data_IF_082615326136
#
_entry.id   IF_082615326136
#
_cell.length_a   1.000
_cell.length_b   1.000
_cell.length_c   1.000
_cell.angle_alpha   90.00
_cell.angle_beta   90.00
_cell.angle_gamma   90.00
#
_symmetry.space_group_name_H-M   'P 1'
#
loop_
_entity.id
_entity.type
_entity.pdbx_description
1 polymer ?
#
# COMPACT_ATOMS: atom_id res chain seq x y z
N UNK A 1 -19.57 14.63 -0.58
CA UNK A 1 -18.02 15.21 -0.42
C UNK A 1 -18.09 15.78 1.32
N UNK A 2 -18.93 17.03 1.28
CA UNK A 2 -19.06 17.29 2.82
C UNK A 2 -19.73 16.97 4.06
N UNK A 3 -20.09 15.46 3.69
CA UNK A 3 -20.48 14.68 4.90
C UNK A 3 -19.41 13.01 5.08
N UNK A 4 -18.62 13.47 4.17
CA UNK A 4 -17.67 12.11 4.09
C UNK A 4 -16.30 12.95 4.69
N UNK A 5 -15.90 14.19 4.40
CA UNK A 5 -14.93 15.17 5.33
C UNK A 5 -15.62 14.89 6.72
N UNK A 6 -17.20 15.28 7.15
CA UNK A 6 -16.84 15.07 8.43
C UNK A 6 -17.07 13.52 9.05
N UNK A 7 -17.17 12.73 8.15
CA UNK A 7 -17.16 11.05 8.83
C UNK A 7 -15.38 10.80 8.97
N UNK A 8 -14.61 11.72 8.20
CA UNK A 8 -12.92 11.25 8.86
C UNK A 8 -12.70 12.09 9.74
N UNK A 9 -13.60 13.53 9.89
CA UNK A 9 -13.10 14.22 10.77
C UNK A 9 -13.63 14.21 12.14
N UNK A 10 -14.99 13.67 12.48
CA UNK A 10 -15.33 12.88 13.28
C UNK A 10 -14.73 12.08 14.51
N UNK A 11 -13.91 11.20 13.86
CA UNK A 11 -12.71 9.77 14.31
C UNK A 11 -11.82 10.83 15.57
N UNK A 12 -11.47 12.02 15.07
CA UNK A 12 -10.00 12.32 16.00
C UNK A 12 -9.80 13.84 15.96
N UNK A 13 -9.35 14.42 16.98
CA UNK A 13 -8.97 15.78 16.98
C UNK A 13 -7.91 16.13 15.83
N UNK A 14 -6.95 14.58 15.74
CA UNK A 14 -5.31 14.69 14.28
C UNK A 14 -6.06 14.24 13.22
N UNK A 15 -7.51 13.54 13.39
CA UNK A 15 -7.89 13.21 11.77
C UNK A 15 -7.51 14.09 11.34
N UNK A 16 -7.08 13.58 9.83
CA UNK A 16 -7.30 14.85 8.56
C UNK A 16 -7.85 14.71 6.96
N UNK A 17 -8.59 15.78 6.56
CA UNK A 17 -9.55 16.04 5.67
C UNK A 17 -9.47 16.85 4.70
N UNK A 18 -9.18 16.52 3.46
CA UNK A 18 -8.58 16.86 2.89
C UNK A 18 -9.30 16.98 1.55
N UNK A 19 -9.53 17.95 0.74
CA UNK A 19 -10.41 17.95 -0.55
C UNK A 19 -9.57 18.31 -1.69
N UNK A 20 -8.99 18.12 -2.66
CA UNK A 20 -8.17 18.01 -4.09
C UNK A 20 -9.47 18.31 -5.54
N UNK A 21 -9.48 19.29 -5.73
CA UNK A 21 -10.31 19.64 -6.92
C UNK A 21 -9.55 20.85 -7.62
N UNK A 22 -9.79 20.38 -9.40
CA UNK A 22 -9.55 21.51 -10.00
C UNK A 22 -10.86 22.52 -10.05
N UNK A 23 -11.94 22.11 -9.76
CA UNK A 23 -13.22 23.19 -9.57
C UNK A 23 -12.81 24.48 -8.06
N UNK A 24 -12.25 25.69 -8.22
CA UNK A 24 -12.26 26.87 -7.41
C UNK A 24 -13.68 27.00 -6.89
N UNK A 25 -15.00 27.02 -7.81
CA UNK A 25 -15.97 27.03 -7.65
C UNK A 25 -17.10 26.31 -6.62
N UNK A 26 -16.52 24.63 -6.92
CA UNK A 26 -16.72 23.59 -6.00
C UNK A 26 -15.72 23.69 -5.01
N UNK A 27 -14.97 24.23 -4.66
CA UNK A 27 -13.96 24.44 -3.07
C UNK A 27 -15.23 25.06 -2.64
N UNK A 28 -15.09 26.37 -3.08
CA UNK A 28 -15.69 27.67 -2.44
C UNK A 28 -17.18 27.17 -1.60
N UNK A 29 -18.50 26.07 -2.57
CA UNK A 29 -19.08 25.86 -2.40
C UNK A 29 -18.78 24.58 -0.91
N UNK A 30 -18.06 24.02 -0.94
CA UNK A 30 -17.76 22.87 0.19
C UNK A 30 -17.17 23.61 1.33
N UNK A 31 -16.71 24.51 1.06
CA UNK A 31 -16.45 25.63 2.27
C UNK A 31 -17.34 26.41 3.23
N UNK A 32 -18.37 26.86 2.19
CA UNK A 32 -19.44 27.15 2.46
C UNK A 32 -20.87 26.46 3.03
N UNK A 33 -20.54 25.23 2.98
CA UNK A 33 -21.99 24.39 3.48
C UNK A 33 -20.89 23.69 4.62
N UNK A 34 -19.78 23.59 4.92
CA UNK A 34 -19.44 23.05 6.37
C UNK A 34 -19.79 23.45 7.05
N UNK A 35 -19.47 24.71 7.45
CA UNK A 35 -20.38 25.66 8.88
C UNK A 35 -21.59 25.46 9.43
N UNK A 36 -22.38 25.13 8.62
CA UNK A 36 -24.00 24.79 8.65
C UNK A 36 -24.12 23.18 8.86
N UNK A 37 -23.47 22.50 8.26
CA UNK A 37 -23.49 20.63 8.38
C UNK A 37 -22.78 20.55 10.01
N UNK A 38 -21.62 21.07 10.31
CA UNK A 38 -20.60 21.00 11.89
C UNK A 38 -21.56 21.23 12.16
N UNK A 39 -22.79 22.84 12.49
CA UNK A 39 -22.95 23.10 13.53
C UNK A 39 -24.36 22.11 13.98
N UNK A 40 -24.19 21.14 12.66
CA UNK A 40 -25.86 19.98 13.33
C UNK A 40 -25.19 18.57 13.53
N UNK A 41 -23.44 18.51 14.13
CA UNK A 41 -22.91 17.59 14.32
C UNK A 41 -23.05 16.87 15.62
N UNK A 42 -23.30 15.55 16.48
CA UNK A 42 -23.08 15.71 18.09
C UNK A 42 -21.65 15.67 18.28
N UNK A 43 -20.84 15.50 17.74
CA UNK A 43 -19.32 15.70 18.06
C UNK A 43 -18.40 16.44 17.58
N UNK A 44 -19.26 17.32 17.45
CA UNK A 44 -18.96 19.07 16.42
C UNK A 44 -17.68 19.69 17.01
N UNK A 45 -17.64 19.43 18.24
CA UNK A 45 -15.95 20.07 19.25
C UNK A 45 -15.01 19.62 18.39
N UNK A 46 -14.58 17.78 18.07
CA UNK A 46 -14.17 17.18 17.78
C UNK A 46 -14.06 17.76 16.08
N UNK A 47 -14.89 17.58 15.64
CA UNK A 47 -14.92 18.09 14.17
C UNK A 47 -14.48 19.64 13.76
N UNK A 48 -14.48 20.21 14.57
CA UNK A 48 -14.15 21.94 14.43
C UNK A 48 -12.28 21.66 14.95
N UNK A 49 -12.13 20.89 15.88
CA UNK A 49 -10.93 21.07 16.22
C UNK A 49 -9.62 20.44 15.07
N UNK A 50 -10.53 19.06 14.47
CA UNK A 50 -9.68 18.68 13.79
C UNK A 50 -9.56 19.33 12.21
N UNK A 51 -10.87 20.06 11.61
CA UNK A 51 -10.56 20.82 10.39
C UNK A 51 -9.97 22.13 10.29
N UNK A 52 -10.26 22.08 11.95
CA UNK A 52 -9.39 23.79 12.15
C UNK A 52 -7.60 23.49 11.62
N UNK A 53 -7.37 22.79 12.18
CA UNK A 53 -5.90 22.50 12.37
C UNK A 53 -4.91 21.17 11.40
N UNK A 54 -6.02 20.95 10.90
CA UNK A 54 -6.02 19.60 10.04
C UNK A 54 -6.39 18.92 8.32
N UNK A 55 -7.52 20.35 8.05
CA UNK A 55 -8.77 20.12 6.72
C UNK A 55 -8.04 21.02 5.70
N UNK A 56 -7.80 20.25 4.72
CA UNK A 56 -7.25 21.29 3.46
C UNK A 56 -8.41 21.55 2.42
N UNK A 57 -8.40 22.80 1.88
CA UNK A 57 -9.63 23.05 0.38
C UNK A 57 -8.13 22.89 -0.59
N UNK A 58 -7.72 22.03 -1.63
CA UNK A 58 -6.66 22.60 -2.71
C UNK A 58 -6.64 22.60 -4.28
N UNK A 59 -6.58 23.88 -4.42
CA UNK A 59 -7.11 23.83 -6.08
C UNK A 59 -5.96 23.32 -6.41
N UNK A 60 -6.28 22.01 -7.15
CA UNK A 60 -4.94 21.81 -8.46
C UNK A 60 -4.94 22.00 -9.65
N UNK A 61 -4.38 22.70 -10.57
CA UNK A 61 -4.64 23.30 -11.61
C UNK A 61 -4.73 22.37 -12.74
N UNK A 62 -3.78 21.17 -12.78
CA UNK A 62 -3.64 19.94 -13.88
C UNK A 62 -3.76 18.67 -12.87
N UNK A 63 -4.22 17.15 -13.87
CA UNK A 63 -4.16 16.14 -13.10
C UNK A 63 -2.91 15.81 -12.63
N UNK A 64 -1.92 16.23 -12.87
CA UNK A 64 -0.30 15.73 -12.67
C UNK A 64 -0.02 16.69 -11.18
N UNK A 65 -1.23 17.79 -11.39
CA UNK A 65 -0.70 18.55 -9.52
C UNK A 65 -1.88 17.53 -9.00
N UNK A 66 -2.54 16.74 -9.08
CA UNK A 66 -4.13 16.57 -8.19
C UNK A 66 -3.43 15.16 -8.29
N UNK A 67 -2.63 14.37 -8.50
CA UNK A 67 -1.88 13.02 -8.41
C UNK A 67 -0.81 13.36 -7.65
N UNK A 68 0.03 14.60 -7.62
CA UNK A 68 0.88 14.48 -7.12
C UNK A 68 0.63 14.93 -5.56
N UNK A 69 0.17 15.59 -5.48
CA UNK A 69 -0.75 15.88 -3.88
C UNK A 69 -1.40 14.42 -3.18
N UNK A 70 -1.95 13.50 -4.16
CA UNK A 70 -2.35 12.36 -3.40
C UNK A 70 -1.41 11.34 -3.23
N UNK A 71 -0.18 11.37 -3.66
CA UNK A 71 1.04 10.41 -3.64
C UNK A 71 1.89 11.17 -2.38
N UNK A 72 1.73 12.26 -2.52
CA UNK A 72 2.75 12.93 -1.41
C UNK A 72 1.73 13.03 -0.20
N UNK A 73 0.63 12.82 0.67
CA UNK A 73 -0.14 12.91 1.06
C UNK A 73 -0.01 11.63 1.92
N UNK A 74 -0.03 10.36 0.77
CA UNK A 74 -0.43 8.95 0.89
C UNK A 74 -1.25 8.35 2.02
N UNK A 75 -2.70 8.70 1.61
CA UNK A 75 -3.64 9.08 2.41
C UNK A 75 -4.23 7.88 2.80
N UNK A 76 -4.36 7.58 4.42
CA UNK A 76 -5.47 6.23 4.45
C UNK A 76 -6.97 6.17 3.49
N UNK A 77 -7.33 6.64 3.50
CA UNK A 77 -8.62 6.37 2.22
C UNK A 77 -8.61 7.24 1.50
N UNK A 78 -8.84 7.41 0.08
CA UNK A 78 -8.59 7.66 -1.10
C UNK A 78 -9.83 8.13 -1.62
N UNK A 79 -10.79 9.04 -1.43
CA UNK A 79 -11.86 8.83 -2.55
C UNK A 79 -11.60 9.58 -4.01
N UNK A 80 -12.12 9.08 -4.97
CA UNK A 80 -12.28 9.31 -6.37
C UNK A 80 -13.74 9.39 -6.92
N UNK A 81 -14.25 11.12 -6.09
CA UNK A 81 -15.42 10.59 -6.69
C UNK A 81 -15.58 11.78 -8.34
N UNK A 82 -14.87 11.36 -8.91
CA UNK A 82 -14.48 11.77 -10.21
C UNK A 82 -15.74 10.48 -11.61
N UNK A 83 -15.80 10.97 -12.71
CA UNK A 83 -16.73 10.38 -13.77
C UNK A 83 -15.61 8.86 -13.89
N UNK A 84 -14.10 9.15 -14.28
CA UNK A 84 -13.88 8.09 -14.55
C UNK A 84 -12.45 7.93 -13.97
N UNK A 85 -12.81 7.46 -12.75
CA UNK A 85 -11.74 6.71 -11.56
C UNK A 85 -10.59 6.20 -11.71
N UNK A 86 -10.84 5.36 -12.83
CA UNK A 86 -9.64 4.11 -13.27
C UNK A 86 -8.76 5.06 -13.75
N UNK A 87 -9.09 6.04 -14.97
CA UNK A 87 -7.95 6.57 -15.49
C UNK A 87 -7.11 7.25 -14.67
N UNK A 88 -6.90 7.13 -13.61
CA UNK A 88 -5.83 7.83 -12.28
C UNK A 88 -5.38 7.01 -11.65
N UNK A 89 -5.86 5.45 -11.27
CA UNK A 89 -5.38 4.37 -10.59
C UNK A 89 -3.63 4.36 -11.62
N UNK A 90 -3.75 4.28 -12.16
CA UNK A 90 -1.93 4.03 -12.84
C UNK A 90 -1.01 4.47 -12.18
N UNK A 91 -1.06 6.19 -11.85
CA UNK A 91 -0.72 6.80 -11.42
C UNK A 91 -0.31 7.10 -9.38
N UNK A 92 -1.77 7.32 -9.07
CA UNK A 92 -1.77 6.27 -7.80
C UNK A 92 -0.86 5.36 -7.14
N UNK A 93 0.27 6.05 -6.15
CA UNK A 93 1.06 5.02 -5.39
C UNK A 93 1.28 4.54 -4.42
N UNK A 94 0.34 5.25 -3.72
CA UNK A 94 0.11 5.41 -2.37
C UNK A 94 -0.94 5.51 -1.66
N UNK A 95 -1.56 4.37 -1.07
CA UNK A 95 -3.23 4.79 -0.36
C UNK A 95 -3.44 3.74 0.42
N UNK A 96 -4.08 3.57 1.52
CA UNK A 96 -4.57 2.28 2.36
C UNK A 96 -5.94 1.80 1.79
N UNK A 97 -6.68 2.61 1.18
CA UNK A 97 -7.43 1.99 0.47
C UNK A 97 -8.53 3.42 -0.63
N UNK A 98 -8.51 2.54 -1.92
CA UNK A 98 -9.27 3.76 -2.94
C UNK A 98 -10.33 3.22 -3.16
N UNK A 99 -11.87 4.07 -3.11
CA UNK A 99 -12.72 4.27 -3.50
C UNK A 99 -12.95 5.03 -5.04
N UNK A 100 -13.79 4.11 -5.50
CA UNK A 100 -13.77 5.20 -6.89
C UNK A 100 -15.33 5.39 -7.30
N UNK A 101 -15.77 5.99 -7.42
CA UNK A 101 -16.70 7.20 -8.21
C UNK A 101 -17.77 7.57 -7.06
N UNK A 102 -18.82 8.26 -6.74
CA UNK A 102 -19.82 9.08 -6.20
C UNK A 102 -20.33 8.21 -5.28
N UNK A 103 -20.49 6.83 -5.67
CA UNK A 103 -21.02 5.90 -4.76
C UNK A 103 -20.35 5.01 -3.87
N UNK A 104 -19.19 5.07 -3.55
CA UNK A 104 -18.26 4.67 -3.30
C UNK A 104 -17.60 5.30 -1.93
N UNK A 105 -18.56 5.58 -0.65
CA UNK A 105 -17.89 6.90 0.31
C UNK A 105 -17.17 5.60 0.97
N UNK A 106 -16.25 6.42 2.02
CA UNK A 106 -15.28 5.66 3.28
C UNK A 106 -16.06 4.48 4.30
N UNK A 107 -17.25 5.44 4.34
CA UNK A 107 -18.00 4.24 5.41
C UNK A 107 -18.27 3.02 4.95
N UNK A 108 -18.60 2.95 3.69
CA UNK A 108 -18.63 1.44 3.21
C UNK A 108 -17.58 0.69 3.32
N UNK A 109 -16.61 1.12 3.04
CA UNK A 109 -15.22 0.22 3.37
C UNK A 109 -15.14 -0.14 4.85
N UNK A 110 -15.37 0.82 5.87
CA UNK A 110 -15.29 0.35 7.25
C UNK A 110 -16.38 -0.46 8.02
N UNK A 111 -17.58 -0.36 7.37
CA UNK A 111 -18.75 -1.51 7.77
C UNK A 111 -19.00 -2.57 6.97
N UNK A 112 -18.93 -2.59 5.72
CA UNK A 112 -20.00 -3.43 4.73
C UNK A 112 -19.52 -3.98 3.79
N UNK A 113 -18.41 -2.72 2.79
CA UNK A 113 -17.68 -3.60 1.75
C UNK A 113 -17.03 -5.09 1.63
N UNK A 114 -16.53 -5.56 3.22
CA UNK A 114 -15.84 -6.42 2.86
C UNK A 114 -14.49 -6.24 3.24
N UNK A 115 -13.24 -5.52 2.84
CA UNK A 115 -11.95 -5.39 3.59
C UNK A 115 -12.07 -5.36 4.73
N UNK A 116 -10.51 -5.30 4.82
CA UNK A 116 -10.30 -4.85 6.34
C UNK A 116 -10.13 -2.79 6.62
N UNK A 117 -10.67 -2.95 7.80
CA UNK A 117 -10.47 -1.22 7.75
C UNK A 117 -9.49 -0.94 8.71
N UNK A 118 -8.39 -1.94 9.12
CA UNK A 118 -7.22 -1.59 9.52
C UNK A 118 -6.39 -1.49 8.48
N UNK A 119 -6.11 -0.23 8.24
CA UNK A 119 -5.44 0.62 7.16
C UNK A 119 -4.07 1.19 7.99
N UNK A 120 -3.06 1.57 7.00
CA UNK A 120 -2.03 2.66 7.14
C UNK A 120 -2.44 3.69 7.37
N UNK A 121 -1.85 4.48 8.53
CA UNK A 121 -2.45 5.89 8.54
C UNK A 121 -1.35 6.84 8.50
N UNK A 122 -1.40 7.72 8.62
CA UNK A 122 -0.15 9.15 9.04
C UNK A 122 0.91 8.92 7.76
N UNK A 123 0.68 8.84 6.52
CA UNK A 123 1.05 8.30 5.39
C UNK A 123 2.03 7.29 4.59
N UNK A 124 2.14 6.35 5.78
CA UNK A 124 2.82 5.15 6.13
C UNK A 124 2.09 3.99 5.31
N UNK A 125 1.36 4.28 3.81
CA UNK A 125 0.79 3.69 3.01
C UNK A 125 1.76 3.38 1.96
N UNK A 126 2.57 4.58 2.12
CA UNK A 126 4.07 4.17 1.39
C UNK A 126 4.93 2.96 1.44
N UNK A 127 4.66 2.71 2.61
CA UNK A 127 5.38 0.76 2.94
C UNK A 127 4.96 0.25 3.37
N UNK A 128 3.39 -0.21 3.72
CA UNK A 128 2.45 -1.06 4.74
C UNK A 128 1.07 -1.10 3.86
N UNK A 129 0.54 -1.96 3.96
CA UNK A 129 -0.59 -2.61 2.99
C UNK A 129 -1.94 -2.06 4.60
N UNK A 130 -3.13 -2.42 4.00
CA UNK A 130 -3.96 -2.46 4.50
C UNK A 130 -4.05 -4.68 5.36
N UNK A 131 -4.33 -4.71 6.40
CA UNK A 131 -4.25 -5.67 7.38
C UNK A 131 -4.86 -6.52 6.18
N UNK A 132 -4.17 -7.85 6.02
CA UNK A 132 -5.12 -9.20 5.47
C UNK A 132 -4.81 -10.37 6.07
N UNK A 133 -5.01 -11.58 5.53
CA UNK A 133 -5.04 -13.04 6.09
C UNK A 133 -3.59 -13.12 5.48
N UNK A 134 -2.66 -12.61 4.43
CA UNK A 134 -1.48 -12.89 4.21
C UNK A 134 -0.15 -12.57 5.26
N UNK A 135 -0.80 -11.28 6.21
CA UNK A 135 -0.13 -11.29 7.19
C UNK A 135 0.18 -11.85 8.71
N UNK A 136 -0.92 -13.01 8.45
CA UNK A 136 -1.03 -14.33 9.44
C UNK A 136 -0.55 -15.54 8.78
N UNK A 137 0.39 -15.32 7.40
CA UNK A 137 0.67 -16.53 6.48
C UNK A 137 2.41 -16.46 7.26
N UNK A 138 3.09 -17.56 7.04
CA UNK A 138 3.89 -17.81 6.73
C UNK A 138 4.50 -18.01 5.51
N UNK A 139 5.74 -17.60 4.88
CA UNK A 139 6.19 -17.48 3.77
C UNK A 139 7.54 -17.88 3.34
N UNK A 140 8.10 -19.28 3.62
CA UNK A 140 8.89 -19.91 2.96
C UNK A 140 8.93 -20.00 1.66
N UNK A 141 10.80 -20.05 0.76
CA UNK A 141 11.26 -20.39 -0.08
C UNK A 141 11.71 -21.76 -0.41
N UNK A 142 10.84 -22.29 -1.34
CA UNK A 142 11.31 -23.49 -1.63
C UNK A 142 11.74 -23.73 -2.78
N UNK A 143 13.19 -24.08 -2.95
CA UNK A 143 14.41 -24.21 -3.75
C UNK A 143 14.95 -25.74 -4.35
N UNK A 144 14.22 -25.72 -5.64
CA UNK A 144 14.72 -27.34 -5.77
C UNK A 144 14.79 -27.15 -7.47
N UNK A 145 16.30 -27.58 -8.11
CA UNK A 145 17.61 -27.30 -8.87
C UNK A 145 16.98 -28.48 -9.10
N UNK A 146 16.84 -28.96 -10.62
CA UNK A 146 17.15 -30.27 -11.64
C UNK A 146 18.80 -30.18 -11.49
N UNK A 147 19.79 -31.64 -11.61
CA UNK A 147 21.10 -31.71 -11.83
C UNK A 147 21.84 -30.59 -12.44
N UNK A 148 21.15 -30.53 -14.14
CA UNK A 148 21.55 -29.57 -14.79
C UNK A 148 21.13 -28.22 -14.15
N UNK A 149 20.56 -27.81 -14.15
CA UNK A 149 20.03 -26.01 -13.57
C UNK A 149 20.72 -25.77 -12.34
N UNK A 150 21.05 -26.81 -11.39
CA UNK A 150 21.88 -26.41 -10.45
C UNK A 150 23.02 -26.54 -10.99
N UNK A 151 23.63 -27.08 -11.54
CA UNK A 151 25.02 -27.23 -12.18
C UNK A 151 25.27 -25.55 -12.86
N UNK A 152 24.40 -25.08 -13.81
CA UNK A 152 24.86 -23.93 -14.49
C UNK A 152 24.59 -22.40 -13.59
N UNK A 153 23.90 -22.67 -12.41
CA UNK A 153 23.41 -21.81 -11.46
C UNK A 153 24.77 -21.68 -10.35
N UNK A 154 25.43 -22.99 -10.36
CA UNK A 154 26.27 -22.80 -9.03
C UNK A 154 27.50 -22.25 -9.33
N UNK A 155 27.79 -22.17 -10.28
CA UNK A 155 29.28 -21.62 -11.27
C UNK A 155 29.15 -20.02 -11.08
N UNK A 156 27.89 -19.80 -11.36
CA UNK A 156 27.93 -18.05 -10.70
C UNK A 156 27.80 -17.90 -9.20
N UNK A 157 27.22 -19.10 -8.53
CA UNK A 157 27.53 -19.26 -7.28
C UNK A 157 28.97 -18.62 -5.99
N UNK A 158 29.52 -19.78 -6.75
CA UNK A 158 30.77 -19.83 -6.35
C UNK A 158 31.27 -18.46 -6.60
N UNK A 159 31.83 -17.90 -7.98
CA UNK A 159 32.30 -16.33 -7.93
C UNK A 159 31.68 -15.28 -7.06
N UNK A 160 30.32 -15.29 -7.29
CA UNK A 160 29.84 -14.72 -5.87
C UNK A 160 30.11 -14.88 -4.46
N UNK A 161 30.33 -16.21 -4.15
CA UNK A 161 30.71 -16.19 -2.98
C UNK A 161 32.36 -15.79 -2.30
N UNK A 162 33.43 -16.33 -3.66
CA UNK A 162 34.78 -15.97 -3.16
C UNK A 162 34.72 -14.06 -3.49
N UNK A 163 34.56 -13.82 -4.36
CA UNK A 163 34.14 -11.88 -4.24
C UNK A 163 33.63 -11.92 -2.98
N UNK A 164 32.93 -12.18 -1.96
CA UNK A 164 32.22 -11.86 -0.94
C UNK A 164 33.05 -12.27 0.26
N UNK A 165 34.41 -13.62 0.32
CA UNK A 165 35.48 -13.90 0.86
C UNK A 165 34.40 -15.29 1.71
N UNK A 166 33.58 -15.66 1.25
CA UNK A 166 32.92 -16.88 1.95
C UNK A 166 33.50 -18.12 0.88
N UNK A 167 34.40 -18.40 1.36
CA UNK A 167 35.18 -19.53 0.67
C UNK A 167 34.46 -20.89 0.45
N UNK A 168 33.65 -21.32 1.97
CA UNK A 168 33.07 -22.65 2.29
C UNK A 168 31.32 -22.43 1.40
N UNK A 169 30.85 -21.38 1.09
CA UNK A 169 30.59 -21.42 -0.24
C UNK A 169 30.61 -21.54 -0.96
N UNK A 170 31.61 -20.76 -1.63
CA UNK A 170 32.09 -21.50 -2.78
C UNK A 170 32.85 -22.56 -3.53
N UNK A 171 33.09 -23.22 -2.16
CA UNK A 171 33.41 -24.62 -2.13
C UNK A 171 31.90 -25.32 -2.43
N UNK A 172 30.95 -25.34 -1.67
CA UNK A 172 29.88 -25.69 -1.56
C UNK A 172 28.82 -25.95 -3.20
N UNK A 173 29.14 -24.50 -3.60
CA UNK A 173 28.44 -24.76 -5.24
C UNK A 173 29.24 -25.31 -6.32
N UNK A 174 30.67 -24.87 -6.21
CA UNK A 174 31.76 -25.68 -6.71
C UNK A 174 31.76 -27.39 -6.51
N UNK A 175 31.54 -27.86 -5.58
CA UNK A 175 30.97 -29.38 -5.72
C UNK A 175 29.83 -29.63 -6.78
N UNK A 176 28.81 -28.55 -6.79
CA UNK A 176 27.70 -28.91 -7.85
C UNK A 176 28.25 -28.75 -9.26
N UNK A 177 28.74 -28.32 -9.52
CA UNK A 177 29.55 -28.54 -11.27
C UNK A 177 30.62 -29.33 -11.45
N UNK A 178 31.53 -29.66 -10.06
CA UNK A 178 33.12 -30.35 -10.41
C UNK A 178 32.24 -31.71 -10.35
N UNK A 179 31.07 -32.19 -9.66
CA UNK A 179 30.94 -33.33 -9.37
C UNK A 179 30.37 -34.51 -10.27
N UNK A 180 31.19 -35.01 -11.42
CA UNK A 180 30.63 -35.71 -12.00
C UNK A 180 31.55 -37.71 -11.95
N UNK A 181 31.72 -37.58 -10.53
CA UNK A 181 32.58 -38.64 -10.08
C UNK A 181 31.82 -39.36 -8.85
N UNK A 182 31.32 -39.39 -8.33
CA UNK A 182 30.67 -39.43 -7.08
C UNK A 182 29.04 -40.27 -7.05
N UNK A 183 28.67 -40.97 -7.74
CA UNK A 183 27.61 -42.00 -8.47
C UNK A 183 27.73 -42.78 -7.01
N UNK A 184 28.05 -42.90 -5.91
CA UNK A 184 27.87 -43.81 -4.56
C UNK A 184 26.47 -43.48 -4.36
N UNK A 185 25.06 -44.00 -3.85
CA UNK A 185 24.30 -43.75 -3.54
C UNK A 185 24.46 -43.54 -2.03
N UNK A 186 23.77 -42.74 -1.59
CA UNK A 186 23.29 -42.38 -0.15
C UNK A 186 22.79 -43.52 0.75
N UNK A 187 23.70 -43.65 1.92
CA UNK A 187 22.69 -45.03 2.55
C UNK A 187 21.38 -44.34 3.12
N UNK A 188 21.17 -43.89 2.26
CA UNK A 188 19.46 -43.38 2.97
C UNK A 188 18.71 -43.69 1.40
N UNK A 189 18.96 -43.65 0.49
CA UNK A 189 18.53 -44.48 -1.14
C UNK A 189 18.53 -45.88 -1.11
N UNK A 190 18.86 -46.63 -0.43
CA UNK A 190 19.13 -48.25 0.07
C UNK A 190 17.80 -48.40 0.75
N UNK A 191 16.27 -48.70 -0.03
CA UNK A 191 15.36 -48.65 0.81
C UNK A 191 15.21 -50.56 0.35
N UNK A 192 15.19 -51.42 1.66
CA UNK A 192 15.01 -52.90 1.88
C UNK A 192 13.53 -53.08 0.86
#
# INVERSE_FOLDING_TARGET
>A
VIADLLAQAEHDEQAQSIVVSHSASFLDAVQAGLADMVAAQPRRAIIEDSLRHRGLLIHAETAEDLISVINRVAPEHLELAINNPEGLLPDIRSAGAIFLGQYSPEVLGDYTAGPSHVLPTSGTARFASALGVYDFQLKQSLIHCSADGGREIAKSAAVLAEEEGLYAHALSAAKRFDCLLYTSPSPRDVEE
#
